data_IF_549014215107
#
_entry.id   IF_549014215107
#
_cell.length_a   1.000
_cell.length_b   1.000
_cell.length_c   1.000
_cell.angle_alpha   90.00
_cell.angle_beta   90.00
_cell.angle_gamma   90.00
#
_symmetry.space_group_name_H-M   'P 1'
#
loop_
_entity.id
_entity.type
_entity.pdbx_description
1 polymer ?
#
# COMPACT_ATOMS: atom_id res chain seq x y z
N UNK A 1 14.24 12.95 1.76
CA UNK A 1 13.19 13.04 0.78
C UNK A 1 14.37 12.42 -0.62
N UNK A 2 13.31 11.58 -1.57
CA UNK A 2 14.05 11.12 -3.06
C UNK A 2 13.28 11.58 -4.35
N UNK A 3 13.66 11.16 -5.45
CA UNK A 3 12.61 11.53 -6.47
C UNK A 3 13.14 10.48 -7.44
N UNK A 4 12.72 8.91 -7.40
CA UNK A 4 12.67 8.63 -8.42
C UNK A 4 12.56 8.45 -9.82
N UNK A 5 12.89 7.40 -10.71
CA UNK A 5 11.91 7.65 -12.72
C UNK A 5 10.87 6.57 -12.15
N UNK A 6 9.76 7.61 -13.59
CA UNK A 6 9.25 7.25 -13.57
C UNK A 6 8.46 5.79 -14.76
N UNK A 7 9.78 5.86 -15.65
CA UNK A 7 9.98 4.82 -16.23
C UNK A 7 11.20 3.69 -15.73
N UNK A 8 10.76 2.63 -15.20
CA UNK A 8 11.23 1.75 -15.42
C UNK A 8 11.80 0.03 -15.85
N UNK A 9 12.96 -0.01 -15.55
CA UNK A 9 13.41 -0.99 -16.43
C UNK A 9 12.56 -2.61 -16.35
N UNK A 10 12.23 -3.28 -16.76
CA UNK A 10 11.81 -4.61 -16.53
C UNK A 10 12.48 -5.67 -15.86
N UNK A 11 13.73 -5.22 -15.94
CA UNK A 11 15.03 -6.25 -15.20
C UNK A 11 14.49 -6.76 -13.96
N UNK A 12 14.71 -5.15 -12.86
CA UNK A 12 14.35 -5.13 -11.72
C UNK A 12 12.79 -6.00 -11.49
N UNK A 13 11.87 -5.22 -11.94
CA UNK A 13 10.53 -6.20 -12.06
C UNK A 13 10.58 -7.54 -12.37
N UNK A 14 11.85 -7.72 -13.06
CA UNK A 14 11.84 -9.63 -13.00
C UNK A 14 12.37 -10.19 -11.88
N UNK A 15 13.60 -9.38 -11.58
CA UNK A 15 14.15 -9.86 -10.22
C UNK A 15 13.23 -9.94 -9.40
N UNK A 16 12.39 -9.42 -9.16
CA UNK A 16 11.71 -9.05 -7.76
C UNK A 16 10.84 -10.43 -8.04
N UNK A 17 10.23 -11.19 -9.04
CA UNK A 17 9.11 -11.96 -9.38
C UNK A 17 7.86 -11.38 -9.93
N UNK A 18 8.19 -10.03 -9.30
CA UNK A 18 6.43 -9.13 -9.98
C UNK A 18 5.70 -8.66 -11.44
N UNK A 19 7.30 -8.87 -12.16
CA UNK A 19 6.69 -8.36 -13.34
C UNK A 19 5.57 -9.50 -14.12
N UNK A 20 5.37 -10.37 -14.04
CA UNK A 20 3.80 -11.37 -13.88
C UNK A 20 2.66 -10.99 -12.90
N UNK A 21 3.66 -10.97 -11.97
CA UNK A 21 2.52 -10.93 -10.80
C UNK A 21 1.48 -9.63 -10.81
N UNK A 22 1.88 -8.51 -11.42
CA UNK A 22 1.26 -7.29 -11.62
C UNK A 22 0.32 -7.36 -12.44
N UNK A 23 0.49 -8.35 -13.34
CA UNK A 23 -0.76 -8.38 -14.82
C UNK A 23 -0.66 -7.51 -15.03
N UNK A 24 -1.95 -7.85 -16.10
CA UNK A 24 -2.23 -6.42 -16.77
C UNK A 24 -2.55 -4.81 -16.33
N UNK A 25 -2.60 -4.97 -14.93
CA UNK A 25 -1.85 -3.27 -14.12
C UNK A 25 -0.86 -2.63 -14.40
N UNK A 26 -0.13 -3.78 -14.58
CA UNK A 26 1.18 -2.72 -14.73
C UNK A 26 1.23 -2.11 -16.69
N UNK A 27 1.40 -0.82 -16.68
CA UNK A 27 1.30 0.04 -17.97
C UNK A 27 2.83 -0.28 -18.71
N UNK A 28 3.14 -1.54 -19.30
CA UNK A 28 4.05 -2.05 -20.23
C UNK A 28 5.15 -1.43 -21.49
N UNK A 29 6.12 -0.77 -21.88
CA UNK A 29 6.62 -0.27 -22.80
C UNK A 29 7.14 -1.19 -23.46
N UNK A 30 8.15 -0.55 -24.59
CA UNK A 30 9.14 -1.09 -24.91
C UNK A 30 9.84 0.20 -25.71
N UNK A 31 11.54 0.73 -25.70
CA UNK A 31 12.10 1.25 -25.85
C UNK A 31 12.48 1.07 -27.41
N UNK A 32 13.21 2.07 -28.23
CA UNK A 32 13.66 2.04 -29.36
C UNK A 32 14.61 0.76 -30.07
N UNK A 33 15.36 0.03 -29.06
CA UNK A 33 16.40 -0.94 -29.00
C UNK A 33 15.43 -2.13 -28.54
N UNK A 34 14.01 -2.22 -28.63
CA UNK A 34 13.39 -3.42 -27.79
C UNK A 34 13.01 -3.97 -26.84
N UNK A 35 13.95 -2.92 -25.47
CA UNK A 35 14.02 -3.43 -24.61
C UNK A 35 12.33 -3.02 -23.57
N UNK A 36 12.52 -4.21 -22.46
CA UNK A 36 10.90 -3.80 -22.08
C UNK A 36 11.19 -3.18 -20.77
N UNK A 37 10.41 -2.36 -20.51
CA UNK A 37 10.24 -1.46 -19.32
C UNK A 37 8.71 -1.27 -19.16
N UNK A 38 8.00 -0.58 -17.69
CA UNK A 38 7.57 -0.07 -17.41
C UNK A 38 7.02 1.32 -16.33
N UNK A 39 5.97 1.67 -16.79
CA UNK A 39 5.61 2.95 -16.11
C UNK A 39 5.25 2.41 -14.68
N UNK A 40 5.45 3.37 -13.59
CA UNK A 40 5.83 3.13 -12.57
C UNK A 40 4.58 2.89 -11.74
N UNK A 41 3.39 1.58 -11.20
CA UNK A 41 2.71 1.46 -10.41
C UNK A 41 3.20 1.80 -8.99
N UNK A 42 4.60 1.49 -9.17
CA UNK A 42 4.91 1.65 -7.20
C UNK A 42 6.05 1.75 -7.45
N UNK A 43 6.99 2.04 -6.92
CA UNK A 43 8.86 2.03 -6.58
C UNK A 43 9.88 1.31 -5.63
N UNK A 44 9.02 0.09 -5.22
CA UNK A 44 10.19 -0.72 -4.13
C UNK A 44 10.79 -1.13 -4.88
N UNK A 45 11.06 -1.81 -6.01
CA UNK A 45 12.21 -2.49 -7.37
C UNK A 45 13.30 -1.41 -7.14
N UNK A 46 12.76 -0.48 -7.91
CA UNK A 46 14.13 0.77 -7.92
C UNK A 46 14.41 1.63 -6.68
N UNK A 47 13.31 2.20 -5.71
CA UNK A 47 14.39 1.88 -4.20
C UNK A 47 15.21 0.98 -3.37
N UNK A 48 14.78 -0.14 -3.82
CA UNK A 48 15.41 -1.33 -3.02
C UNK A 48 16.78 -1.66 -4.00
N UNK A 49 17.08 -1.27 -5.31
CA UNK A 49 18.13 -1.14 -5.91
C UNK A 49 19.10 0.01 -5.67
N UNK A 50 18.31 1.08 -5.22
CA UNK A 50 19.10 2.91 -4.83
C UNK A 50 19.76 2.00 -3.76
N UNK A 51 19.04 1.53 -2.60
CA UNK A 51 19.67 1.04 -1.58
C UNK A 51 20.36 0.47 -1.49
N UNK A 52 20.65 -0.76 -2.27
CA UNK A 52 22.04 -1.31 -2.35
C UNK A 52 23.01 -1.10 -2.79
N UNK A 53 23.11 -0.31 -3.33
CA UNK A 53 24.00 0.61 -3.24
C UNK A 53 24.48 2.00 -2.78
N UNK A 54 23.74 1.78 -1.77
CA UNK A 54 24.04 3.42 -1.41
C UNK A 54 24.53 3.00 0.38
N UNK A 55 23.64 1.68 0.91
CA UNK A 55 24.05 1.29 2.12
C UNK A 55 25.14 0.51 2.38
N UNK A 56 26.05 0.76 2.28
CA UNK A 56 27.60 0.23 2.82
C UNK A 56 27.67 -0.15 4.14
N UNK A 57 27.21 0.27 4.94
CA UNK A 57 27.12 -0.67 6.30
C UNK A 57 25.96 -0.55 7.42
N UNK A 58 25.52 -1.75 8.15
CA UNK A 58 24.52 -1.91 9.26
C UNK A 58 24.52 -0.49 9.58
N UNK A 59 25.50 0.60 9.93
CA UNK A 59 25.06 1.28 10.96
C UNK A 59 24.79 2.96 10.40
N UNK A 60 24.19 2.49 9.00
CA UNK A 60 23.55 3.68 7.99
C UNK A 60 21.86 3.09 7.98
N UNK A 61 21.97 1.86 8.51
CA UNK A 61 20.63 1.68 9.32
C UNK A 61 20.02 2.32 10.92
N UNK A 62 18.39 2.30 10.66
CA UNK A 62 17.41 2.35 10.34
C UNK A 62 17.24 3.45 8.74
N UNK A 63 17.21 3.30 8.00
CA UNK A 63 17.21 4.33 7.16
C UNK A 63 15.12 4.48 6.28
N UNK A 64 14.91 5.60 6.13
CA UNK A 64 13.11 5.91 5.64
C UNK A 64 14.08 7.01 4.95
N UNK A 65 13.04 6.69 3.92
CA UNK A 65 13.19 7.10 2.74
C UNK A 65 11.41 7.34 2.32
N UNK A 66 11.50 8.69 1.26
CA UNK A 66 9.94 9.05 0.58
C UNK A 66 10.22 9.95 -0.30
N UNK A 67 9.23 9.64 -1.06
CA UNK A 67 8.44 11.16 -2.24
C UNK A 67 7.22 11.03 -2.02
N UNK A 68 7.17 12.44 -2.89
CA UNK A 68 6.28 12.84 -3.63
C UNK A 68 5.96 12.45 -5.08
N UNK A 69 5.48 11.64 -5.90
CA UNK A 69 5.48 11.16 -6.80
C UNK A 69 4.34 10.71 -7.73
N UNK A 70 4.31 10.87 -9.12
CA UNK A 70 3.05 9.78 -9.95
C UNK A 70 3.25 8.46 -9.88
N UNK A 71 1.83 8.28 -10.16
CA UNK A 71 2.23 6.02 -10.81
C UNK A 71 1.24 6.36 -11.78
N UNK A 72 1.42 5.19 -12.11
CA UNK A 72 0.85 4.91 -13.32
C UNK A 72 0.07 3.31 -13.13
N UNK A 73 -1.39 3.08 -13.07
CA UNK A 73 -1.85 1.83 -12.74
C UNK A 73 -3.03 1.67 -14.01
N UNK A 74 -2.71 0.69 -14.94
CA UNK A 74 -3.81 0.15 -16.30
C UNK A 74 -5.40 -0.21 -15.74
N UNK A 75 -5.63 1.07 -14.79
CA UNK A 75 -6.79 0.77 -13.61
C UNK A 75 -8.58 0.56 -14.90
N UNK A 76 -9.01 -0.84 -14.70
CA UNK A 76 -10.03 -1.41 -15.45
C UNK A 76 -11.29 -0.23 -15.98
N UNK A 77 -11.26 0.21 -14.45
CA UNK A 77 -12.77 1.13 -14.32
C UNK A 77 -12.57 2.41 -13.81
N UNK A 78 -12.26 3.12 -14.30
CA UNK A 78 -11.29 4.50 -13.73
C UNK A 78 -12.97 5.44 -13.17
N UNK A 79 -13.34 5.79 -11.97
CA UNK A 79 -14.36 6.29 -11.62
C UNK A 79 -13.91 7.22 -10.03
N UNK A 80 -14.77 7.78 -9.97
CA UNK A 80 -15.23 9.51 -8.98
C UNK A 80 -13.89 10.25 -9.38
N UNK A 81 -13.54 10.54 -10.52
CA UNK A 81 -12.86 11.72 -10.65
C UNK A 81 -11.65 11.26 -10.37
N UNK A 82 -10.73 12.02 -9.45
CA UNK A 82 -8.99 11.36 -9.36
C UNK A 82 -9.48 10.76 -7.82
N UNK A 83 -10.29 10.01 -7.26
CA UNK A 83 -10.02 8.93 -6.36
C UNK A 83 -9.93 7.71 -6.79
N UNK A 84 -10.12 7.09 -8.27
CA UNK A 84 -9.48 6.06 -8.84
C UNK A 84 -9.22 6.24 -10.76
N UNK A 85 -8.08 6.75 -10.54
CA UNK A 85 -7.06 7.43 -12.23
C UNK A 85 -6.26 6.41 -12.06
N UNK A 86 -6.25 6.33 -13.84
CA UNK A 86 -4.38 5.72 -14.08
C UNK A 86 -3.64 6.49 -13.97
N UNK A 87 -3.22 7.28 -13.64
CA UNK A 87 -2.21 8.49 -13.28
C UNK A 87 -2.85 9.64 -12.43
N UNK A 88 -1.99 9.34 -11.17
CA UNK A 88 -2.13 9.81 -9.96
C UNK A 88 -1.11 10.10 -8.69
N UNK A 89 -1.08 11.21 -8.14
CA UNK A 89 -0.25 11.06 -7.41
C UNK A 89 -0.08 10.48 -5.59
N UNK A 90 0.83 10.02 -5.65
CA UNK A 90 0.99 9.00 -4.18
C UNK A 90 2.80 9.92 -3.64
N UNK A 91 2.07 9.85 -1.98
CA UNK A 91 3.27 10.05 -0.72
C UNK A 91 3.48 8.44 -0.77
N UNK A 92 4.62 8.02 -1.64
CA UNK A 92 5.37 6.54 -0.77
C UNK A 92 6.24 6.69 0.02
N UNK A 93 6.68 5.85 1.21
CA UNK A 93 7.79 5.74 2.20
C UNK A 93 7.93 4.60 1.99
N UNK A 94 9.62 4.54 1.66
CA UNK A 94 9.96 3.06 2.08
C UNK A 94 11.59 3.14 3.24
N UNK A 95 10.72 1.87 4.05
CA UNK A 95 11.98 2.43 5.19
C UNK A 95 12.53 0.50 5.46
N UNK A 96 14.16 1.02 6.11
CA UNK A 96 14.77 -0.43 5.88
C UNK A 96 15.55 -0.17 6.97
N UNK A 97 15.66 -1.83 7.69
CA UNK A 97 15.99 -1.82 9.21
C UNK A 97 16.90 -3.08 9.14
N UNK A 98 17.44 -3.02 10.36
CA UNK A 98 17.75 -4.39 10.22
C UNK A 98 17.79 -5.58 11.57
N UNK A 99 16.77 -5.27 12.28
CA UNK A 99 15.46 -6.34 12.72
C UNK A 99 13.98 -6.02 13.07
N UNK A 100 13.62 -6.34 13.12
CA UNK A 100 12.05 -6.25 13.44
C UNK A 100 12.07 -5.49 14.38
N UNK A 101 12.37 -5.14 15.75
CA UNK A 101 11.90 -4.73 16.57
C UNK A 101 11.87 -3.40 15.80
N UNK A 102 13.45 -2.75 15.29
CA UNK A 102 13.46 -1.62 14.62
C UNK A 102 12.36 -0.97 13.68
N UNK A 103 11.91 -2.10 12.80
CA UNK A 103 10.67 -2.19 11.80
C UNK A 103 9.38 -1.67 12.63
N UNK A 104 9.60 -2.59 13.72
CA UNK A 104 7.87 -2.19 14.43
C UNK A 104 7.74 -0.84 14.73
N UNK A 105 8.89 0.16 15.28
CA UNK A 105 9.34 1.35 15.88
C UNK A 105 9.02 2.04 14.66
N UNK A 106 9.19 2.14 13.85
CA UNK A 106 9.00 2.52 12.38
C UNK A 106 7.25 2.59 11.63
N UNK A 107 6.65 1.66 11.96
CA UNK A 107 5.89 1.32 11.78
C UNK A 107 4.65 1.81 12.60
N UNK A 108 4.85 1.68 13.61
CA UNK A 108 3.74 2.69 14.47
C UNK A 108 3.87 3.48 14.61
N UNK A 109 5.38 4.52 14.29
CA UNK A 109 5.48 5.91 14.04
C UNK A 109 4.77 6.26 12.95
N UNK A 110 4.74 6.11 11.82
CA UNK A 110 3.87 5.77 10.55
C UNK A 110 2.85 5.78 11.10
N UNK A 111 1.86 4.46 11.21
CA UNK A 111 0.66 4.17 11.85
C UNK A 111 -0.23 5.88 12.98
N UNK A 112 0.94 6.02 13.83
CA UNK A 112 0.24 7.11 14.31
C UNK A 112 0.64 8.90 13.41
N UNK A 113 1.49 8.58 12.78
CA UNK A 113 1.18 9.88 11.54
C UNK A 113 0.36 10.41 10.78
N UNK A 114 -0.46 9.07 10.65
CA UNK A 114 -1.20 8.65 9.38
C UNK A 114 -3.36 9.49 10.39
N UNK A 115 -2.78 8.62 11.54
CA UNK A 115 -4.02 8.84 12.52
C UNK A 115 -4.23 10.65 12.72
N UNK A 116 -2.96 10.70 13.20
CA UNK A 116 -3.04 12.25 13.13
C UNK A 116 -3.58 13.12 11.78
N UNK A 117 -2.98 12.96 10.68
CA UNK A 117 -3.25 13.87 9.82
C UNK A 117 -4.90 13.66 9.69
N UNK A 118 -5.13 12.51 9.41
CA UNK A 118 -6.78 12.44 9.53
C UNK A 118 -7.62 12.92 9.92
N UNK A 119 -7.54 12.56 12.00
CA UNK A 119 -8.00 13.86 12.51
C UNK A 119 -7.69 15.56 12.41
N UNK A 120 -6.85 15.47 11.98
CA UNK A 120 -6.77 17.13 11.70
C UNK A 120 -6.85 17.42 10.61
N UNK A 121 -7.42 17.21 9.34
CA UNK A 121 -8.11 17.06 8.34
C UNK A 121 -9.99 16.87 8.69
N UNK A 122 -9.99 16.74 10.12
CA UNK A 122 -11.64 16.03 10.44
C UNK A 122 -12.14 15.48 9.65
N UNK A 123 -11.77 13.81 9.41
CA UNK A 123 -12.41 12.66 8.84
C UNK A 123 -12.43 11.26 10.05
N UNK A 124 -13.41 11.61 9.96
CA UNK A 124 -14.04 9.77 10.66
C UNK A 124 -13.52 8.81 9.87
N UNK A 125 -12.79 8.48 10.90
CA UNK A 125 -11.79 7.10 10.14
C UNK A 125 -11.75 6.00 10.86
N UNK A 126 -11.22 4.58 10.41
CA UNK A 126 -10.93 3.45 10.96
C UNK A 126 -9.69 2.92 10.07
N UNK A 127 -8.60 2.70 11.23
CA UNK A 127 -7.86 1.65 10.54
C UNK A 127 -8.11 0.03 10.73
N UNK A 128 -8.01 -0.17 9.36
CA UNK A 128 -8.58 -1.44 9.69
C UNK A 128 -7.50 -2.66 9.24
N UNK A 129 -7.41 -4.01 9.79
CA UNK A 129 -6.71 -4.90 9.19
C UNK A 129 -6.56 -5.41 7.82
N UNK A 130 -5.96 -5.20 7.07
CA UNK A 130 -5.63 -5.43 5.40
C UNK A 130 -5.05 -6.56 4.82
N UNK A 131 -5.81 -7.03 3.87
CA UNK A 131 -5.09 -7.97 3.03
C UNK A 131 -3.72 -7.35 2.17
N UNK A 132 -2.12 -7.76 2.37
CA UNK A 132 -1.59 -6.67 1.18
C UNK A 132 -1.55 -7.34 -0.11
N UNK A 133 -2.34 -8.16 -0.63
CA UNK A 133 -2.82 -8.67 -1.78
C UNK A 133 -1.72 -8.43 -2.93
N UNK A 134 -1.56 -8.53 -3.94
CA UNK A 134 -0.54 -8.46 -4.40
C UNK A 134 0.90 -7.25 -4.49
N UNK A 135 1.10 -6.95 -3.32
CA UNK A 135 1.64 -5.98 -3.46
C UNK A 135 2.97 -6.27 -2.13
N UNK A 136 2.61 -6.74 -1.74
CA UNK A 136 3.51 -7.48 -0.16
C UNK A 136 2.71 -8.50 0.45
N UNK A 137 3.63 -8.92 1.23
CA UNK A 137 3.85 -9.83 2.26
C UNK A 137 2.98 -9.25 3.96
N UNK A 138 2.67 -10.11 4.62
CA UNK A 138 2.42 -9.60 5.98
C UNK A 138 1.62 -9.17 6.71
N UNK A 139 1.68 -8.14 7.86
CA UNK A 139 0.43 -7.84 8.52
C UNK A 139 0.56 -5.78 7.75
N UNK A 140 -0.86 -5.55 7.35
CA UNK A 140 -1.32 -4.41 6.46
C UNK A 140 -2.05 -3.73 6.94
N UNK A 141 -2.27 -2.70 7.33
CA UNK A 141 -3.45 -1.64 7.42
C UNK A 141 -3.54 -0.28 6.55
N UNK A 142 -5.20 -0.38 6.28
CA UNK A 142 -5.56 0.99 5.67
C UNK A 142 -6.30 1.59 6.19
N UNK A 143 -6.27 3.04 6.11
CA UNK A 143 -7.00 4.40 6.64
C UNK A 143 -8.43 4.18 5.85
N UNK A 144 -9.80 3.79 6.57
CA UNK A 144 -10.67 4.10 5.61
C UNK A 144 -11.48 5.04 6.32
N UNK A 145 -11.84 6.07 5.59
CA UNK A 145 -12.48 7.09 6.28
C UNK A 145 -14.28 6.75 5.89
N UNK A 146 -14.95 6.85 6.90
CA UNK A 146 -16.43 6.18 6.96
C UNK A 146 -17.14 7.16 6.22
N UNK A 147 -17.68 6.69 4.77
CA UNK A 147 -18.71 6.96 3.82
C UNK A 147 -19.63 6.39 3.59
N UNK A 148 -21.16 6.88 3.70
CA UNK A 148 -22.13 5.72 2.83
C UNK A 148 -22.06 5.70 1.27
N UNK A 149 -21.35 6.68 0.93
CA UNK A 149 -20.90 6.45 -0.82
C UNK A 149 -19.93 5.72 -0.86
N UNK A 150 -19.17 5.08 -0.36
CA UNK A 150 -17.97 3.91 0.15
C UNK A 150 -18.32 2.89 -0.92
N UNK A 151 -16.83 2.24 -1.33
CA UNK A 151 -16.80 1.17 -2.29
C UNK A 151 -17.09 -0.27 -1.60
N UNK A 152 -15.67 -0.10 -0.33
CA UNK A 152 -15.37 -1.54 0.49
C UNK A 152 -15.89 -0.96 1.75
N UNK A 153 -16.49 -2.31 2.06
CA UNK A 153 -17.09 -2.78 3.35
C UNK A 153 -16.14 -2.92 4.42
N UNK A 154 -16.23 -2.66 5.93
CA UNK A 154 -15.59 -2.48 6.62
C UNK A 154 -16.75 -3.01 7.77
N UNK A 155 -15.67 -4.20 8.30
CA UNK A 155 -16.52 -4.69 9.64
C UNK A 155 -15.49 -4.02 10.84
N UNK A 156 -16.37 -3.05 11.81
CA UNK A 156 -15.95 -2.56 12.89
C UNK A 156 -16.64 -2.41 14.11
N UNK A 157 -15.91 -2.56 15.35
CA UNK A 157 -16.83 -2.39 16.42
C UNK A 157 -17.35 -1.12 16.87
N UNK A 158 -18.38 -0.90 17.96
CA UNK A 158 -18.78 0.31 18.00
C UNK A 158 -18.17 0.46 19.44
N UNK A 159 -17.81 -0.47 20.32
CA UNK A 159 -16.98 -0.24 21.51
C UNK A 159 -15.90 -0.91 21.87
N UNK A 160 -15.17 -0.93 20.57
CA UNK A 160 -13.82 -1.56 20.80
C UNK A 160 -13.13 -1.02 19.63
N UNK A 161 -11.67 -0.58 19.53
CA UNK A 161 -10.68 -0.69 18.20
C UNK A 161 -10.63 -1.82 17.42
N UNK A 162 -11.44 -2.35 17.23
CA UNK A 162 -11.32 -3.36 15.94
C UNK A 162 -12.04 -2.66 15.15
N UNK A 163 -11.48 -3.31 14.09
CA UNK A 163 -11.79 -2.68 12.39
C UNK A 163 -11.09 -3.67 11.67
N UNK A 164 -11.86 -4.55 10.50
CA UNK A 164 -11.55 -5.09 9.46
C UNK A 164 -11.70 -5.04 8.05
N UNK A 165 -11.46 -5.42 7.15
CA UNK A 165 -11.83 -5.92 6.02
C UNK A 165 -12.58 -7.32 6.08
N UNK A 166 -13.90 -6.92 5.00
CA UNK A 166 -14.55 -8.30 5.55
C UNK A 166 -13.90 -9.30 4.69
N UNK A 167 -13.10 -9.00 4.41
CA UNK A 167 -12.43 -10.77 3.72
C UNK A 167 -11.65 -11.06 5.11
N UNK A 168 -10.90 -10.12 6.19
CA UNK A 168 -9.94 -10.49 7.07
C UNK A 168 -11.08 -10.17 8.61
N UNK A 169 -12.45 -10.10 8.56
CA UNK A 169 -12.88 -9.78 9.32
C UNK A 169 -13.44 -10.90 10.36
N UNK A 170 -12.84 -11.15 11.50
CA UNK A 170 -13.25 -12.52 12.45
C UNK A 170 -14.69 -12.23 13.46
N UNK A 171 -15.62 -13.08 13.11
CA UNK A 171 -16.56 -12.88 14.26
C UNK A 171 -16.74 -14.11 14.82
N UNK A 172 -16.96 -13.95 16.66
CA UNK A 172 -17.35 -15.01 17.32
C UNK A 172 -18.82 -14.98 17.17
N UNK A 173 -19.09 -16.56 16.93
CA UNK A 173 -19.92 -17.27 16.72
C UNK A 173 -20.88 -17.06 18.50
N UNK A 174 -21.84 -16.08 18.80
CA UNK A 174 -22.34 -16.59 19.84
C UNK A 174 -24.03 -16.97 19.68
N UNK A 175 -23.97 -18.66 19.95
CA UNK A 175 -25.05 -18.84 19.89
C UNK A 175 -25.23 -19.79 18.81
N UNK A 176 -26.84 -19.96 18.65
CA UNK A 176 -27.12 -21.61 17.78
C UNK A 176 -26.99 -20.71 16.50
N UNK A 177 -26.25 -21.82 15.18
CA UNK A 177 -25.99 -21.25 14.13
C UNK A 177 -27.36 -20.73 12.95
N UNK A 178 -28.30 -20.34 13.70
CA UNK A 178 -29.80 -19.64 12.76
C UNK A 178 -29.33 -18.18 12.42
N UNK A 179 -28.98 -18.50 11.10
CA UNK A 179 -28.25 -17.02 10.14
C UNK A 179 -28.22 -15.81 10.71
N UNK A 180 -26.69 -15.15 9.97
CA UNK A 180 -26.62 -14.08 11.06
C UNK A 180 -27.40 -12.95 9.78
N UNK A 181 -27.84 -12.03 10.66
CA UNK A 181 -28.73 -10.87 9.82
C UNK A 181 -27.48 -10.26 10.02
N UNK A 182 -27.02 -9.90 8.60
CA UNK A 182 -26.78 -9.04 8.05
C UNK A 182 -27.35 -7.34 7.89
N UNK A 183 -27.00 -6.79 8.56
CA UNK A 183 -27.68 -5.74 8.57
C UNK A 183 -26.92 -4.68 7.70
N UNK A 184 -26.92 -4.18 6.95
CA UNK A 184 -26.38 -3.51 6.02
C UNK A 184 -26.22 -1.99 6.07
#
# INVERSE_FOLDING_TARGET
EILMPMVQPAELWRESGRWDVMGPEMMRMRDRNDRDYALAPTHEEVVSDLIRKVIVSYKQLPCNLYQINTKFRDEIRPRFGLLRAREFVMKDGYSFHLDDASFELTYQAMFDAYSRILNRIGLDFRAVDADPGTMGDGESHEFHVLAESGEDAIAFSPSSSYAANVEKAEAIATGDLDKPTLTL
#
